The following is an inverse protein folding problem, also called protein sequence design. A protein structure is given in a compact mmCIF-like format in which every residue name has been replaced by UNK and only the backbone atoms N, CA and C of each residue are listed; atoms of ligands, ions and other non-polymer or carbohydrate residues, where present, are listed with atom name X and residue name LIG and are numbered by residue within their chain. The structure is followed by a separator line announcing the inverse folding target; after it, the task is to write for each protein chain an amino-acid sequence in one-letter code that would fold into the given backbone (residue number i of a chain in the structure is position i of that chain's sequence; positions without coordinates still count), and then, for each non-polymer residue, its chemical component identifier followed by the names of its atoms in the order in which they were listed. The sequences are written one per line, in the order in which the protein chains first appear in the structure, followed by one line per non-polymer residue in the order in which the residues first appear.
data_IF_435896779889
#
_entry.id   IF_435896779889
#
_cell.length_a   1.000
_cell.length_b   1.000
_cell.length_c   1.000
_cell.angle_alpha   90.00
_cell.angle_beta   90.00
_cell.angle_gamma   90.00
#
_symmetry.space_group_name_H-M   'P 1'
#
loop_
_entity.id
_entity.type
_entity.pdbx_description
1 polymer ?
#
# COMPACT_ATOMS: atom_id res chain seq x y z
N UNK A 1 12.00 -29.13 -20.20
CA UNK A 1 12.29 -27.93 -20.82
C UNK A 1 11.52 -26.99 -21.20
N UNK A 2 10.61 -27.17 -22.24
CA UNK A 2 9.24 -26.10 -22.56
C UNK A 2 8.05 -26.05 -21.69
N UNK A 3 8.24 -26.62 -20.39
CA UNK A 3 7.06 -26.31 -19.76
C UNK A 3 7.14 -25.79 -18.53
N UNK A 4 9.03 -25.66 -18.21
CA UNK A 4 9.30 -24.57 -17.46
C UNK A 4 9.17 -23.24 -18.02
N UNK A 5 9.35 -23.03 -19.08
CA UNK A 5 9.39 -21.55 -20.03
C UNK A 5 7.81 -21.19 -19.80
N UNK A 6 6.59 -21.94 -19.88
CA UNK A 6 5.50 -21.76 -19.80
C UNK A 6 5.01 -21.49 -18.54
N UNK A 7 5.18 -21.68 -17.35
CA UNK A 7 5.52 -21.53 -16.04
C UNK A 7 5.78 -20.18 -15.56
N UNK A 8 6.85 -19.93 -16.05
CA UNK A 8 7.46 -18.67 -15.83
C UNK A 8 6.79 -17.53 -16.47
N UNK A 9 6.64 -17.95 -17.69
CA UNK A 9 5.66 -17.05 -18.41
C UNK A 9 4.23 -16.76 -17.79
N UNK A 10 3.39 -17.84 -17.24
CA UNK A 10 2.42 -17.61 -16.11
C UNK A 10 2.51 -16.88 -14.75
N UNK A 11 3.64 -17.21 -14.30
CA UNK A 11 3.75 -16.51 -13.45
C UNK A 11 4.03 -15.18 -13.46
N UNK A 12 5.21 -14.16 -14.58
CA UNK A 12 5.02 -13.10 -15.53
C UNK A 12 3.61 -12.11 -15.37
N UNK A 13 2.82 -13.01 -16.24
CA UNK A 13 1.78 -11.99 -16.51
C UNK A 13 0.57 -11.69 -15.61
N UNK A 14 0.69 -12.81 -14.39
CA UNK A 14 -0.08 -12.82 -13.30
C UNK A 14 0.29 -11.43 -12.33
N UNK A 15 2.00 -11.59 -12.47
CA UNK A 15 2.20 -10.41 -11.31
C UNK A 15 2.41 -8.97 -12.36
N UNK A 16 2.31 -9.32 -13.55
CA UNK A 16 1.57 -8.20 -14.63
C UNK A 16 0.23 -7.46 -14.14
N UNK A 17 -0.54 -8.23 -14.02
CA UNK A 17 -2.06 -8.40 -13.77
C UNK A 17 -2.07 -7.62 -12.32
N UNK A 18 -1.63 -8.35 -11.01
CA UNK A 18 -1.58 -7.71 -9.95
C UNK A 18 -1.31 -6.25 -9.69
N UNK A 19 -0.23 -5.79 -11.05
CA UNK A 19 0.66 -4.81 -11.08
C UNK A 19 -0.49 -3.50 -11.54
N UNK A 20 -1.33 -4.13 -12.70
CA UNK A 20 -2.69 -3.02 -13.34
C UNK A 20 -3.84 -3.56 -12.33
N UNK A 21 -3.90 -4.12 -11.66
CA UNK A 21 -5.27 -3.64 -10.40
C UNK A 21 -5.70 -3.03 -9.97
N UNK A 22 -4.93 -1.81 -9.61
CA UNK A 22 -5.39 -0.02 -9.20
C UNK A 22 -5.67 0.61 -10.49
N UNK A 23 -5.45 -0.08 -11.71
CA UNK A 23 -5.92 1.01 -12.84
C UNK A 23 -7.62 0.93 -13.16
N UNK A 24 -8.33 1.81 -12.41
CA UNK A 24 -9.65 2.29 -12.59
C UNK A 24 -10.25 3.52 -11.77
N UNK A 25 -11.25 3.23 -12.15
CA UNK A 25 -11.81 4.72 -11.63
C UNK A 25 -12.28 4.73 -9.98
N UNK A 26 -10.80 5.52 -9.14
CA UNK A 26 -11.24 5.54 -7.69
C UNK A 26 -12.44 6.35 -7.43
N UNK A 27 -13.27 5.44 -6.40
CA UNK A 27 -14.74 6.00 -6.30
C UNK A 27 -14.75 7.03 -5.37
N UNK A 28 -15.27 8.18 -5.29
CA UNK A 28 -15.39 9.48 -4.67
C UNK A 28 -17.19 9.45 -3.81
N UNK A 29 -16.67 9.83 -2.63
CA UNK A 29 -17.59 9.66 -1.83
C UNK A 29 -17.94 11.50 -1.88
N UNK A 30 -19.29 11.86 -1.55
CA UNK A 30 -19.46 13.10 -1.35
C UNK A 30 -19.58 13.05 0.24
N UNK A 31 -18.68 14.08 0.78
CA UNK A 31 -19.12 14.72 2.30
C UNK A 31 -19.40 16.46 2.35
N UNK A 32 -19.81 16.66 2.97
CA UNK A 32 -20.50 17.94 2.96
C UNK A 32 -20.71 18.70 1.55
N UNK A 33 -20.63 17.79 0.42
CA UNK A 33 -21.12 18.91 -0.82
C UNK A 33 -19.76 18.81 -1.80
N UNK A 34 -18.53 18.13 -1.23
CA UNK A 34 -17.57 17.47 -1.83
C UNK A 34 -17.07 16.44 -2.03
N UNK A 35 -16.72 15.94 -2.99
CA UNK A 35 -16.05 15.44 -3.48
C UNK A 35 -14.90 14.41 -3.36
N UNK A 36 -14.42 13.60 -2.05
CA UNK A 36 -13.13 13.12 -1.83
C UNK A 36 -13.05 11.72 -2.45
N UNK A 37 -11.87 11.36 -3.06
CA UNK A 37 -11.92 10.42 -3.48
C UNK A 37 -11.05 9.10 -2.30
N UNK A 38 -11.84 8.27 -2.58
CA UNK A 38 -11.78 7.05 -0.82
C UNK A 38 -9.78 6.79 -0.82
N UNK A 39 -8.84 7.09 -1.72
CA UNK A 39 -7.42 6.83 -1.35
C UNK A 39 -7.30 7.61 -0.54
N UNK A 40 -7.96 9.06 -0.39
CA UNK A 40 -7.11 9.83 0.78
C UNK A 40 -7.56 9.05 1.84
N UNK A 41 -8.84 8.30 1.88
CA UNK A 41 -9.52 8.27 3.15
C UNK A 41 -8.29 6.98 3.91
N UNK A 42 -8.31 5.94 2.36
CA UNK A 42 -6.85 4.92 2.71
C UNK A 42 -5.63 5.66 3.21
N UNK A 43 -5.18 6.39 2.77
CA UNK A 43 -4.00 6.76 2.64
C UNK A 43 -3.53 7.68 4.34
N UNK A 44 -5.00 8.84 4.73
CA UNK A 44 -4.94 9.24 6.15
C UNK A 44 -5.11 7.58 7.30
N UNK A 45 -5.89 6.35 6.88
CA UNK A 45 -5.82 5.16 7.71
C UNK A 45 -4.13 4.50 7.80
N UNK A 46 -3.67 4.55 6.25
CA UNK A 46 -2.17 3.70 6.41
C UNK A 46 -1.17 4.47 7.28
N UNK A 47 -1.36 5.73 7.28
CA UNK A 47 -0.62 6.82 7.77
C UNK A 47 -0.66 6.92 9.41
N UNK A 48 -1.79 6.66 9.63
CA UNK A 48 -2.06 6.05 11.18
C UNK A 48 -1.64 4.87 11.60
N UNK A 49 -1.95 3.80 10.71
CA UNK A 49 -1.38 2.54 11.03
C UNK A 49 -0.26 2.43 10.77
N UNK A 50 0.85 3.12 10.03
CA UNK A 50 2.00 2.98 10.44
C UNK A 50 3.19 4.06 11.44
N UNK A 51 1.97 5.05 12.18
CA UNK A 51 2.56 5.59 13.05
C UNK A 51 2.82 4.68 14.87
N UNK A 52 1.30 3.55 14.16
CA UNK A 52 0.79 2.93 15.48
C UNK A 52 2.10 1.73 15.18
N UNK A 53 2.85 1.84 14.48
CA UNK A 53 3.48 0.40 14.22
C UNK A 53 5.18 1.12 14.61
N UNK A 54 5.36 2.54 14.08
CA UNK A 54 6.64 3.20 14.96
C UNK A 54 6.13 3.50 16.05
N UNK A 55 5.26 3.85 16.37
CA UNK A 55 5.29 3.41 18.01
C UNK A 55 5.44 2.49 18.68
N UNK A 56 5.58 1.66 18.43
CA UNK A 56 5.42 -0.01 18.45
C UNK A 56 7.13 -0.13 18.74
N UNK A 57 7.64 0.38 17.70
CA UNK A 57 9.22 -0.23 17.20
C UNK A 57 10.10 0.51 17.96
N UNK A 58 9.31 1.95 18.28
CA UNK A 58 10.26 2.97 19.58
C UNK A 58 10.21 2.56 20.85
N UNK A 59 8.87 2.36 21.32
CA UNK A 59 8.77 1.11 22.31
C UNK A 59 9.80 0.10 22.34
N UNK A 60 10.26 -0.42 21.58
CA UNK A 60 11.03 -1.66 21.66
C UNK A 60 12.56 -0.78 21.51
N UNK A 61 12.82 0.14 21.55
CA UNK A 61 14.16 0.56 21.31
C UNK A 61 15.22 0.43 19.87
N UNK A 62 14.46 -0.34 18.80
CA UNK A 62 14.69 -0.30 17.95
C UNK A 62 14.96 0.56 16.99
N UNK A 63 14.86 1.70 17.47
CA UNK A 63 14.89 2.95 16.57
C UNK A 63 16.35 3.16 16.20
N UNK A 64 17.57 3.06 16.72
CA UNK A 64 18.95 2.74 17.16
C UNK A 64 19.41 2.44 15.85
N UNK A 65 19.04 1.38 15.42
CA UNK A 65 19.41 0.53 14.01
C UNK A 65 19.10 1.35 12.96
N UNK A 66 17.71 1.99 12.70
CA UNK A 66 16.80 2.73 11.37
C UNK A 66 17.96 4.04 11.44
N UNK A 67 18.70 3.88 10.13
CA UNK A 67 20.34 4.71 9.83
C UNK A 67 18.81 5.80 8.93
N UNK A 68 17.85 5.71 8.79
CA UNK A 68 16.88 6.30 7.19
C UNK A 68 15.34 6.13 7.63
N UNK A 69 15.06 6.68 9.26
CA UNK A 69 13.89 6.53 9.88
C UNK A 69 12.52 7.28 8.54
N UNK A 70 12.97 8.62 8.45
CA UNK A 70 12.51 9.69 7.02
C UNK A 70 12.12 9.18 5.86
N UNK A 71 12.50 8.08 5.64
CA UNK A 71 12.14 7.56 4.44
C UNK A 71 11.72 5.98 4.62
N UNK A 72 11.56 5.64 5.34
CA UNK A 72 11.12 4.01 6.12
C UNK A 72 9.86 4.84 6.26
N UNK A 73 9.31 5.32 7.39
CA UNK A 73 8.11 5.68 7.83
C UNK A 73 7.48 6.04 6.52
N UNK A 74 7.03 6.80 5.63
CA UNK A 74 6.54 7.36 4.82
C UNK A 74 5.95 6.34 3.72
N UNK A 75 7.14 5.36 3.28
CA UNK A 75 7.51 4.45 2.64
C UNK A 75 6.04 3.22 2.84
N UNK A 76 6.16 2.98 4.62
CA UNK A 76 5.45 2.14 5.58
C UNK A 76 3.96 2.87 5.09
N UNK A 77 4.13 3.57 5.43
CA UNK A 77 2.72 4.10 5.17
C UNK A 77 2.05 3.80 3.86
N UNK A 78 2.97 4.49 3.18
CA UNK A 78 2.04 4.30 1.89
C UNK A 78 1.80 2.99 0.86
N UNK A 79 2.70 2.00 1.86
CA UNK A 79 2.30 0.31 1.54
C UNK A 79 1.37 0.21 2.00
N UNK A 80 0.83 0.44 3.59
CA UNK A 80 -0.49 0.21 4.13
C UNK A 80 -1.59 0.86 3.38
N UNK A 81 -1.12 2.35 2.95
CA UNK A 81 -2.59 2.93 2.44
C UNK A 81 -2.43 2.33 0.59
N UNK A 82 -1.49 1.76 0.29
CA UNK A 82 -1.80 0.86 -1.11
C UNK A 82 -2.91 -0.50 -1.13
N UNK A 83 -2.40 -1.01 0.10
CA UNK A 83 -2.83 -2.47 0.79
C UNK A 83 -4.58 -2.20 0.75
N UNK A 84 -4.75 -1.65 1.82
CA UNK A 84 -5.49 -0.94 1.92
C UNK A 84 -6.66 -0.83 0.81
N UNK A 85 -6.20 0.28 -0.17
CA UNK A 85 -6.88 0.57 -1.61
C UNK A 85 -7.23 -0.07 -1.89
N UNK A 86 -5.58 -1.32 -2.55
CA UNK A 86 -6.07 -2.48 -3.69
C UNK A 86 -7.09 -3.79 -2.83
N UNK A 87 -7.52 -4.16 -1.43
CA UNK A 87 -7.99 -5.10 -0.75
C UNK A 87 -9.42 -4.34 -0.81
N UNK A 88 -10.16 -2.50 -0.22
CA UNK A 88 -11.25 -2.61 -0.69
C UNK A 88 -11.64 -2.21 -1.66
N UNK A 89 -11.18 -1.53 -2.65
CA UNK A 89 -11.49 -0.66 -3.89
C UNK A 89 -10.86 -1.27 -5.20
N UNK A 90 -10.12 -2.00 -5.36
CA UNK A 90 -9.94 -2.43 -6.88
C UNK A 90 -10.12 -3.78 -7.03
#
# INVERSE_FOLDING_TARGET
MKLLRRSTASFGALAALAALAGCGHSPTFNILGSFFPAWLICMIAGIVLAAIVNGILAHYKLEKEIAWTIVTYPCLAAFFAFTLWLIFFS
#
